data_IF_364102690854
#
_entry.id   IF_364102690854
#
_cell.length_a   1.000
_cell.length_b   1.000
_cell.length_c   1.000
_cell.angle_alpha   90.00
_cell.angle_beta   90.00
_cell.angle_gamma   90.00
#
_symmetry.space_group_name_H-M   'P 1'
#
loop_
_entity.id
_entity.type
_entity.pdbx_description
1 polymer ?
#
# COMPACT_ATOMS: atom_id res chain seq x y z
N UNK A 1 40.68 25.11 -40.59
CA UNK A 1 41.45 24.03 -39.29
C UNK A 1 40.24 22.89 -39.56
N UNK A 2 39.95 21.78 -39.81
CA UNK A 2 39.16 21.15 -39.65
C UNK A 2 39.63 20.10 -38.76
N UNK A 3 39.32 19.94 -37.03
CA UNK A 3 39.59 19.39 -36.14
C UNK A 3 38.55 18.34 -36.05
N UNK A 4 39.03 16.91 -36.21
CA UNK A 4 38.31 15.54 -36.03
C UNK A 4 37.53 15.89 -35.00
N UNK A 5 36.33 15.86 -35.13
CA UNK A 5 35.10 15.81 -34.04
C UNK A 5 35.38 14.67 -33.12
N UNK A 6 35.90 13.52 -33.39
CA UNK A 6 36.03 12.36 -33.46
C UNK A 6 37.27 12.06 -32.05
N UNK A 7 38.21 12.70 -32.59
CA UNK A 7 39.38 13.31 -31.64
C UNK A 7 38.76 13.94 -30.13
N UNK A 8 38.29 15.11 -29.87
CA UNK A 8 37.78 15.57 -28.88
C UNK A 8 36.59 14.95 -28.54
N UNK A 9 35.93 14.04 -29.06
CA UNK A 9 34.96 13.35 -28.21
C UNK A 9 35.59 12.06 -27.69
N UNK A 10 36.76 11.64 -27.75
CA UNK A 10 37.09 10.30 -27.41
C UNK A 10 38.15 11.02 -26.13
N UNK A 11 38.58 12.25 -26.17
CA UNK A 11 39.38 12.89 -24.97
C UNK A 11 38.64 13.50 -23.76
N UNK A 12 37.15 13.78 -24.27
CA UNK A 12 36.24 14.49 -23.12
C UNK A 12 35.70 12.79 -22.38
N UNK A 13 35.92 12.02 -23.23
CA UNK A 13 35.09 10.77 -22.86
C UNK A 13 36.58 9.95 -21.70
N UNK A 14 37.56 10.13 -22.47
CA UNK A 14 38.64 9.79 -21.31
C UNK A 14 39.18 10.54 -20.46
N UNK A 15 38.76 11.55 -20.21
CA UNK A 15 38.24 12.81 -18.64
C UNK A 15 37.42 12.21 -17.83
N UNK A 16 36.39 11.85 -18.45
CA UNK A 16 35.63 11.59 -17.83
C UNK A 16 35.10 10.77 -16.73
N UNK A 17 35.83 9.23 -17.58
CA UNK A 17 35.19 8.04 -16.68
C UNK A 17 36.23 7.82 -16.10
N UNK A 18 36.31 6.79 -14.54
CA UNK A 18 37.45 6.37 -13.80
C UNK A 18 37.90 5.00 -14.77
N UNK A 19 38.95 4.94 -14.84
CA UNK A 19 39.82 3.87 -14.98
C UNK A 19 39.31 2.39 -15.02
N UNK A 20 39.22 2.07 -13.52
CA UNK A 20 38.37 1.25 -12.67
C UNK A 20 36.99 0.33 -13.14
N UNK A 21 36.46 1.84 -13.96
CA UNK A 21 34.67 0.71 -14.57
C UNK A 21 34.59 0.81 -16.09
N UNK A 22 35.59 1.07 -16.48
CA UNK A 22 36.06 0.78 -17.92
C UNK A 22 35.17 -0.40 -18.60
N UNK A 23 35.28 -1.36 -17.87
CA UNK A 23 34.91 -2.97 -18.24
C UNK A 23 33.31 -3.10 -18.35
N UNK A 24 32.45 -2.42 -17.23
CA UNK A 24 31.22 -2.48 -17.44
C UNK A 24 30.55 -1.38 -18.56
N UNK A 25 31.08 -0.44 -18.63
CA UNK A 25 30.78 0.58 -19.55
C UNK A 25 30.30 -0.15 -21.11
N UNK A 26 31.35 -1.45 -21.49
CA UNK A 26 31.30 -1.62 -22.71
C UNK A 26 30.10 -2.41 -22.64
N UNK A 27 29.87 -3.55 -22.17
CA UNK A 27 28.68 -4.32 -21.99
C UNK A 27 27.11 -3.81 -22.57
N UNK A 28 26.80 -2.38 -22.23
CA UNK A 28 25.83 -2.18 -22.44
C UNK A 28 25.08 -1.32 -24.13
N UNK A 29 26.25 -1.76 -25.01
CA UNK A 29 26.27 -0.75 -26.23
C UNK A 29 26.42 -1.79 -26.98
N UNK A 30 25.84 -2.38 -28.11
CA UNK A 30 25.42 -2.96 -29.66
C UNK A 30 25.08 -1.71 -30.28
N UNK A 31 25.71 -1.25 -31.56
CA UNK A 31 25.34 -0.77 -31.96
C UNK A 31 25.49 -1.44 -33.70
N UNK A 32 23.79 -1.21 -33.98
CA UNK A 32 23.78 -1.82 -36.01
C UNK A 32 23.67 -0.24 -36.62
N UNK A 33 24.56 -0.87 -37.65
CA UNK A 33 24.68 0.56 -38.74
C UNK A 33 24.21 0.15 -39.96
N UNK A 34 22.72 0.30 -39.63
CA UNK A 34 21.95 0.45 -41.29
C UNK A 34 22.38 1.69 -41.79
N UNK A 35 22.07 1.74 -43.39
CA UNK A 35 22.29 2.49 -44.60
C UNK A 35 22.16 3.58 -43.78
N UNK A 36 23.16 5.09 -44.57
CA UNK A 36 23.24 6.15 -44.84
C UNK A 36 22.26 6.39 -45.89
N UNK A 37 21.25 7.42 -45.63
CA UNK A 37 20.10 8.11 -46.01
C UNK A 37 21.24 9.93 -46.54
N UNK A 38 20.85 10.27 -48.04
CA UNK A 38 21.79 11.45 -48.72
C UNK A 38 21.72 12.40 -48.56
N UNK A 39 20.82 12.99 -47.36
CA UNK A 39 21.36 14.61 -46.44
C UNK A 39 22.18 14.80 -45.33
N UNK A 40 23.44 13.71 -44.91
CA UNK A 40 24.27 14.55 -44.39
C UNK A 40 23.66 14.52 -42.87
N UNK A 41 22.91 14.30 -42.21
CA UNK A 41 22.61 14.24 -41.10
C UNK A 41 22.77 13.51 -39.49
N UNK A 42 23.77 13.50 -38.80
CA UNK A 42 23.91 11.89 -37.93
C UNK A 42 22.69 12.18 -36.80
N UNK A 43 22.11 11.40 -36.50
CA UNK A 43 21.61 11.70 -34.94
C UNK A 43 21.93 10.86 -34.22
N UNK A 44 22.10 11.47 -32.71
CA UNK A 44 22.14 10.47 -31.48
C UNK A 44 21.10 9.93 -31.24
N UNK A 45 20.73 8.67 -30.89
CA UNK A 45 19.70 8.51 -30.12
C UNK A 45 19.63 7.56 -29.28
N UNK A 46 19.76 8.40 -27.82
CA UNK A 46 19.66 7.45 -26.53
C UNK A 46 18.20 7.05 -26.12
N UNK A 47 18.18 5.47 -26.01
CA UNK A 47 17.20 5.44 -25.23
C UNK A 47 17.29 5.01 -23.97
N UNK A 48 15.93 5.79 -22.67
CA UNK A 48 15.82 5.43 -22.05
C UNK A 48 17.40 5.52 -20.65
N UNK A 49 17.77 6.49 -20.13
CA UNK A 49 18.57 6.09 -18.53
C UNK A 49 18.45 8.01 -18.61
N UNK A 50 17.98 7.96 -17.34
CA UNK A 50 18.06 9.37 -17.17
C UNK A 50 19.42 9.40 -15.94
N UNK A 51 20.25 10.38 -16.22
CA UNK A 51 21.78 10.88 -15.49
C UNK A 51 21.46 12.09 -15.26
N UNK A 52 20.95 12.64 -13.33
CA UNK A 52 21.36 13.44 -12.68
C UNK A 52 22.40 13.68 -12.54
N UNK A 53 22.86 14.49 -12.62
CA UNK A 53 24.09 15.13 -12.11
C UNK A 53 24.23 16.68 -11.42
N UNK A 54 23.60 16.86 -10.28
CA UNK A 54 24.23 18.60 -9.88
C UNK A 54 25.77 18.83 -10.32
N UNK A 55 26.35 19.78 -10.89
CA UNK A 55 27.35 20.35 -11.06
C UNK A 55 27.10 21.81 -10.44
N UNK A 56 27.33 21.89 -8.95
CA UNK A 56 27.28 23.49 -7.88
C UNK A 56 28.53 23.76 -8.52
N UNK A 57 28.78 24.41 -9.43
CA UNK A 57 29.73 25.90 -9.73
C UNK A 57 29.85 26.61 -10.66
N UNK A 58 29.86 27.51 -10.74
CA UNK A 58 29.26 28.76 -11.52
C UNK A 58 27.74 29.10 -11.87
N UNK A 59 27.30 29.33 -10.83
CA UNK A 59 26.37 30.37 -10.96
C UNK A 59 24.78 30.48 -11.97
N UNK A 60 25.10 29.48 -12.93
CA UNK A 60 24.23 29.30 -14.34
C UNK A 60 23.10 28.36 -13.68
N UNK A 61 21.90 28.55 -13.38
CA UNK A 61 20.89 27.43 -12.86
C UNK A 61 20.02 27.27 -14.77
N UNK A 62 20.43 26.44 -15.33
CA UNK A 62 19.25 26.13 -16.92
C UNK A 62 19.09 24.71 -16.14
N UNK A 63 17.31 24.24 -15.76
CA UNK A 63 16.83 23.44 -16.07
C UNK A 63 16.05 23.48 -17.34
N UNK A 64 15.78 23.06 -18.21
CA UNK A 64 15.54 22.36 -19.48
C UNK A 64 15.39 20.73 -19.51
N UNK A 65 14.29 20.27 -19.38
CA UNK A 65 14.01 19.06 -19.91
C UNK A 65 13.01 19.26 -21.19
N UNK A 66 13.87 18.37 -21.97
CA UNK A 66 13.09 18.69 -23.72
C UNK A 66 13.10 17.00 -23.50
N UNK A 67 11.32 16.78 -23.07
CA UNK A 67 10.88 15.49 -23.89
C UNK A 67 10.48 15.32 -25.03
N UNK A 68 11.09 14.61 -25.94
CA UNK A 68 10.54 14.60 -27.48
C UNK A 68 9.57 13.75 -27.47
N UNK A 69 8.56 14.37 -27.76
CA UNK A 69 7.19 13.52 -27.96
C UNK A 69 7.15 14.29 -29.69
N UNK A 70 7.18 13.25 -30.32
CA UNK A 70 7.34 13.34 -31.93
C UNK A 70 6.12 13.92 -32.31
N UNK A 71 6.29 15.53 -33.18
CA UNK A 71 6.07 16.01 -34.13
C UNK A 71 6.62 17.29 -34.66
N UNK A 72 6.90 17.39 -35.74
CA UNK A 72 7.81 18.96 -36.25
C UNK A 72 7.01 20.06 -36.07
N UNK A 73 7.97 20.61 -35.32
CA UNK A 73 8.06 22.11 -35.51
C UNK A 73 9.00 22.72 -34.56
N UNK A 74 10.01 23.20 -34.72
CA UNK A 74 11.12 23.81 -33.96
C UNK A 74 10.58 25.50 -34.27
N UNK A 75 10.15 26.05 -32.85
CA UNK A 75 9.71 27.77 -32.58
C UNK A 75 11.43 28.31 -32.44
N UNK A 76 11.64 28.90 -33.28
CA UNK A 76 12.79 30.02 -33.08
C UNK A 76 12.86 30.96 -31.66
N UNK A 77 13.76 30.47 -31.00
CA UNK A 77 13.54 31.37 -29.89
C UNK A 77 14.39 33.47 -30.78
N UNK A 78 13.48 34.56 -30.01
CA UNK A 78 14.88 35.23 -30.85
C UNK A 78 15.60 35.75 -29.73
N UNK A 79 16.56 35.71 -29.98
CA UNK A 79 18.19 36.08 -29.37
C UNK A 79 18.19 37.47 -28.75
N UNK A 80 17.41 38.46 -28.30
CA UNK A 80 16.79 39.29 -27.75
C UNK A 80 17.06 39.22 -26.01
N UNK A 81 18.04 39.42 -25.72
CA UNK A 81 18.37 39.14 -24.00
C UNK A 81 18.27 40.76 -23.41
N UNK A 82 17.23 41.81 -23.94
CA UNK A 82 17.08 43.33 -22.70
C UNK A 82 16.41 43.33 -22.29
N UNK A 83 15.26 42.66 -22.31
CA UNK A 83 14.02 42.93 -21.95
C UNK A 83 13.00 41.78 -20.77
N UNK A 84 13.60 41.20 -19.74
CA UNK A 84 12.82 40.48 -18.49
C UNK A 84 13.59 40.87 -17.08
N UNK A 85 12.07 41.04 -16.50
CA UNK A 85 12.36 41.27 -14.98
C UNK A 85 12.81 40.27 -14.40
N UNK A 86 13.53 39.87 -13.44
CA UNK A 86 13.58 38.29 -12.68
C UNK A 86 12.26 37.72 -12.21
N UNK A 87 11.71 38.85 -11.50
CA UNK A 87 10.46 38.26 -10.84
C UNK A 87 8.90 38.09 -11.78
N UNK A 88 8.89 37.86 -12.84
CA UNK A 88 7.95 37.49 -14.09
C UNK A 88 8.92 35.75 -14.00
N UNK A 89 10.23 35.51 -14.06
CA UNK A 89 10.67 34.44 -14.66
C UNK A 89 10.18 33.72 -13.32
N UNK A 90 9.79 33.75 -12.02
CA UNK A 90 9.75 33.21 -11.07
C UNK A 90 8.38 32.58 -11.17
N UNK A 91 7.60 33.45 -11.70
CA UNK A 91 6.14 33.02 -11.82
C UNK A 91 5.42 32.23 -13.09
N UNK A 92 6.33 32.35 -13.67
CA UNK A 92 6.02 31.94 -15.59
C UNK A 92 6.87 30.30 -15.42
N UNK A 93 7.84 30.34 -14.44
CA UNK A 93 8.62 28.80 -14.50
C UNK A 93 7.66 27.49 -14.60
N UNK A 94 6.49 27.19 -13.98
CA UNK A 94 5.57 25.99 -13.75
C UNK A 94 4.11 26.79 -14.83
N UNK A 95 4.32 27.41 -16.30
CA UNK A 95 3.47 26.96 -17.10
C UNK A 95 4.28 26.16 -18.28
N UNK A 96 4.20 24.82 -18.31
CA UNK A 96 4.69 24.45 -19.71
C UNK A 96 3.66 24.80 -20.93
N UNK A 97 3.57 25.94 -21.30
CA UNK A 97 2.62 26.30 -22.85
C UNK A 97 3.41 25.38 -23.94
N UNK A 98 2.86 23.87 -24.21
CA UNK A 98 2.83 23.47 -24.83
C UNK A 98 1.76 23.91 -26.32
N UNK A 99 2.04 24.85 -27.46
CA UNK A 99 1.08 25.32 -28.51
C UNK A 99 1.09 23.82 -29.14
N UNK A 100 0.46 22.58 -28.66
CA UNK A 100 0.15 21.81 -30.09
C UNK A 100 -1.17 21.54 -29.77
N UNK A 101 -1.48 21.78 -31.14
CA UNK A 101 -3.29 21.48 -31.65
C UNK A 101 -3.82 20.32 -31.00
N UNK A 102 -2.66 19.36 -30.72
CA UNK A 102 -3.17 17.77 -30.24
C UNK A 102 -4.01 18.02 -28.30
N UNK A 103 -5.16 17.86 -28.34
CA UNK A 103 -5.86 18.07 -26.57
C UNK A 103 -5.22 16.84 -26.13
N UNK A 104 -4.13 15.86 -26.92
CA UNK A 104 -3.85 14.49 -25.64
C UNK A 104 -2.80 15.07 -25.22
N UNK A 105 -1.71 16.01 -26.22
CA UNK A 105 -0.50 16.10 -25.85
C UNK A 105 -0.67 17.19 -24.79
N UNK A 106 -1.89 18.40 -24.79
CA UNK A 106 -2.12 18.84 -23.31
C UNK A 106 -2.27 18.40 -22.47
N UNK A 107 -3.01 17.44 -22.20
CA UNK A 107 -3.61 16.32 -21.10
C UNK A 107 -2.42 15.58 -20.49
N UNK A 108 -1.21 15.15 -21.42
CA UNK A 108 -0.35 14.45 -20.69
C UNK A 108 0.91 15.12 -19.90
N UNK A 109 0.82 16.99 -20.65
CA UNK A 109 1.40 17.74 -19.90
C UNK A 109 1.10 17.85 -19.01
N UNK A 110 -0.13 18.59 -18.45
CA UNK A 110 -0.81 18.45 -17.43
C UNK A 110 -0.73 17.50 -16.46
N UNK A 111 -0.86 16.72 -17.12
CA UNK A 111 -0.80 14.96 -15.60
C UNK A 111 0.58 15.22 -15.31
N UNK A 112 1.75 15.52 -16.04
CA UNK A 112 3.31 15.57 -15.71
C UNK A 112 3.25 16.39 -14.75
N UNK A 113 2.88 17.79 -14.96
CA UNK A 113 3.37 18.81 -13.91
C UNK A 113 2.40 18.31 -12.94
N UNK A 114 1.05 17.88 -12.92
CA UNK A 114 0.63 17.83 -11.29
C UNK A 114 0.99 16.81 -10.85
N UNK A 115 1.80 15.72 -11.68
CA UNK A 115 2.79 14.88 -11.04
C UNK A 115 3.73 14.92 -10.39
N UNK A 116 4.48 16.19 -10.35
CA UNK A 116 5.34 16.96 -10.12
C UNK A 116 5.66 17.53 -8.77
N UNK A 117 4.40 18.53 -9.12
CA UNK A 117 3.68 19.53 -7.69
C UNK A 117 3.09 18.02 -6.79
N UNK A 118 2.82 17.22 -6.85
CA UNK A 118 2.37 16.01 -5.69
C UNK A 118 4.07 15.72 -5.12
N UNK A 119 4.68 14.96 -5.82
CA UNK A 119 5.99 14.87 -5.59
C UNK A 119 6.77 15.72 -4.65
N UNK A 120 6.98 17.41 -4.97
CA UNK A 120 7.72 18.53 -4.28
C UNK A 120 7.02 18.56 -2.58
N UNK A 121 5.53 18.31 -2.82
CA UNK A 121 4.92 18.15 -1.53
C UNK A 121 5.04 17.39 -0.77
N UNK A 122 4.76 15.58 -1.13
CA UNK A 122 5.13 14.72 -0.68
C UNK A 122 6.45 14.85 0.03
N UNK A 123 7.72 15.39 0.02
CA UNK A 123 8.92 15.71 -0.12
C UNK A 123 8.75 16.61 1.24
N UNK A 124 8.11 17.80 1.42
CA UNK A 124 7.78 18.69 2.35
C UNK A 124 7.10 18.07 3.58
N UNK A 125 6.32 16.99 3.24
CA UNK A 125 5.77 16.38 4.34
C UNK A 125 6.50 15.48 4.75
N UNK A 126 7.55 14.46 4.46
CA UNK A 126 8.51 13.98 4.90
C UNK A 126 9.57 14.66 5.65
N UNK A 127 9.76 15.80 5.08
CA UNK A 127 10.80 16.48 6.15
C UNK A 127 10.16 17.24 7.13
N UNK A 128 8.50 17.61 7.46
CA UNK A 128 7.91 17.92 8.32
C UNK A 128 7.97 16.72 9.68
N UNK A 129 7.40 15.63 8.83
CA UNK A 129 7.64 14.35 9.96
C UNK A 129 8.66 14.04 10.62
N UNK A 130 9.78 14.11 9.86
CA UNK A 130 11.33 14.02 10.87
C UNK A 130 11.50 15.18 11.72
N UNK A 131 10.78 16.63 11.85
CA UNK A 131 10.90 17.22 12.36
C UNK A 131 10.02 17.30 13.40
N UNK A 132 9.03 16.49 13.71
CA UNK A 132 8.14 16.31 14.46
C UNK A 132 7.34 17.40 15.06
N UNK A 133 7.35 18.76 14.15
CA UNK A 133 6.84 19.98 14.64
C UNK A 133 4.95 19.74 13.86
N UNK A 134 4.68 20.18 14.67
CA UNK A 134 3.22 20.40 15.05
C UNK A 134 3.05 21.38 13.62
N UNK A 135 3.38 22.55 13.81
CA UNK A 135 3.02 23.60 13.04
C UNK A 135 3.28 23.81 11.46
N UNK A 136 4.83 22.65 11.46
CA UNK A 136 5.04 22.11 9.85
C UNK A 136 4.28 21.17 9.43
N UNK A 137 3.99 20.51 10.44
CA UNK A 137 3.24 18.95 9.77
C UNK A 137 1.82 19.54 9.27
N UNK A 138 1.06 20.26 10.06
CA UNK A 138 -0.19 20.72 9.61
C UNK A 138 -0.01 21.61 8.38
N UNK A 139 0.69 22.28 8.01
CA UNK A 139 0.43 23.13 7.18
C UNK A 139 1.20 22.18 6.25
N UNK A 140 1.83 21.39 5.85
CA UNK A 140 2.51 20.62 4.73
C UNK A 140 1.65 19.34 4.14
N UNK A 141 0.38 19.03 5.48
CA UNK A 141 -0.57 18.07 5.26
C UNK A 141 -2.05 18.97 3.99
N UNK A 142 -1.75 20.60 4.75
CA UNK A 142 -2.92 21.22 4.29
C UNK A 142 -2.61 21.23 2.50
N UNK A 143 -1.27 21.95 1.89
CA UNK A 143 -0.09 21.77 0.76
C UNK A 143 -0.39 20.53 -0.04
N UNK A 144 -0.21 19.42 0.81
CA UNK A 144 -0.36 18.09 -0.06
C UNK A 144 -2.32 18.08 -0.81
N UNK A 145 -2.75 17.98 0.33
CA UNK A 145 -4.34 18.19 -0.20
C UNK A 145 -4.75 19.29 -1.18
N UNK A 146 -4.07 20.40 -1.23
CA UNK A 146 -4.39 21.82 -1.99
C UNK A 146 -3.31 20.99 -3.49
N UNK A 147 -2.92 20.40 -3.42
CA UNK A 147 -2.01 19.56 -4.79
C UNK A 147 -2.61 18.35 -4.93
N UNK A 148 -3.54 17.75 -4.61
CA UNK A 148 -4.60 16.41 -5.03
C UNK A 148 -3.39 15.62 -4.50
N UNK A 149 -3.11 15.24 -3.79
CA UNK A 149 -2.44 14.05 -3.08
C UNK A 149 -3.46 13.39 -2.59
N UNK A 150 -3.58 12.08 -3.09
CA UNK A 150 -4.94 11.20 -2.81
C UNK A 150 -4.55 11.43 -1.00
N UNK A 151 -5.42 11.36 -0.53
CA UNK A 151 -5.95 11.10 0.94
C UNK A 151 -5.57 9.69 1.57
N UNK A 152 -5.24 9.05 0.75
CA UNK A 152 -5.06 7.30 0.91
C UNK A 152 -3.37 6.94 0.48
N UNK A 153 -2.94 7.82 0.02
CA UNK A 153 -1.32 8.56 -0.20
C UNK A 153 -0.50 8.17 1.23
N UNK A 154 -0.01 7.06 1.27
CA UNK A 154 0.69 6.18 2.83
C UNK A 154 1.43 7.71 3.47
N UNK A 155 2.07 8.37 3.07
CA UNK A 155 2.66 9.39 3.67
C UNK A 155 2.04 10.25 4.31
N UNK A 156 1.31 10.74 3.97
CA UNK A 156 -0.37 12.08 4.16
C UNK A 156 -0.76 11.14 5.15
N UNK A 157 -1.56 9.69 5.49
CA UNK A 157 -2.15 9.05 5.94
C UNK A 157 -1.27 8.98 7.81
N UNK A 158 0.46 8.71 7.57
CA UNK A 158 1.25 8.80 8.41
C UNK A 158 1.05 10.22 9.07
N UNK A 159 1.42 11.21 8.34
CA UNK A 159 1.41 12.60 8.85
C UNK A 159 -0.14 12.58 9.61
N UNK A 160 -1.33 12.69 8.87
CA UNK A 160 -2.25 12.87 9.92
C UNK A 160 -2.34 11.80 11.39
N UNK A 161 -1.90 10.74 11.21
CA UNK A 161 -2.04 9.86 12.19
C UNK A 161 -0.46 10.52 13.29
N UNK A 162 0.66 11.06 13.01
CA UNK A 162 1.51 12.08 14.12
C UNK A 162 1.19 13.23 14.15
N UNK A 163 0.44 13.91 13.61
CA UNK A 163 -0.36 14.84 14.02
C UNK A 163 -1.53 14.98 15.14
N UNK A 164 -2.73 13.79 15.22
CA UNK A 164 -3.18 13.32 16.18
C UNK A 164 -2.47 13.27 17.69
N UNK A 165 -1.18 12.31 17.12
CA UNK A 165 -0.38 12.13 18.19
C UNK A 165 0.38 12.90 19.30
N UNK A 166 0.54 14.45 18.29
CA UNK A 166 1.16 15.75 18.72
C UNK A 166 0.07 16.57 19.38
N UNK A 167 -1.50 16.57 18.84
CA UNK A 167 -2.33 16.88 19.43
C UNK A 167 -2.86 16.50 21.04
N UNK A 168 -2.62 15.20 20.94
CA UNK A 168 -2.78 14.47 21.95
C UNK A 168 -1.49 14.58 23.31
N UNK A 169 -0.32 15.42 22.59
CA UNK A 169 0.75 15.54 24.21
C UNK A 169 0.17 16.70 24.50
N UNK A 170 0.07 17.73 23.63
CA UNK A 170 -0.07 19.05 24.41
C UNK A 170 -1.52 19.04 25.30
N UNK A 171 -1.98 17.44 25.87
CA UNK A 171 -3.00 18.13 26.26
C UNK A 171 -4.64 18.70 25.45
N UNK A 172 -4.22 19.51 24.61
CA UNK A 172 -4.81 20.40 23.63
C UNK A 172 -6.56 19.69 23.60
N UNK A 173 -6.19 18.28 23.28
CA UNK A 173 -7.19 17.28 22.74
C UNK A 173 -8.22 17.06 23.87
N UNK A 174 -7.75 17.16 25.25
CA UNK A 174 -8.61 17.05 26.09
C UNK A 174 -9.79 18.24 26.55
N UNK A 175 -8.79 19.49 26.33
CA UNK A 175 -9.17 20.79 26.28
C UNK A 175 -10.19 21.38 25.31
N UNK A 176 -9.97 21.05 24.14
CA UNK A 176 -10.75 21.30 22.70
C UNK A 176 -11.92 20.07 22.66
N UNK A 177 -12.40 19.12 23.89
CA UNK A 177 -13.22 17.88 23.82
C UNK A 177 -14.42 19.03 23.52
N UNK A 178 -14.97 19.02 22.23
CA UNK A 178 -16.46 19.77 22.53
C UNK A 178 -17.98 19.62 22.93
N UNK A 179 -18.53 20.31 22.94
CA UNK A 179 -20.03 19.72 23.59
C UNK A 179 -20.51 18.70 22.72
N UNK A 180 -20.13 18.25 21.92
CA UNK A 180 -20.73 17.73 20.61
C UNK A 180 -20.15 16.04 21.07
N UNK A 181 -18.50 16.33 21.33
CA UNK A 181 -17.98 15.00 21.83
C UNK A 181 -18.37 14.28 23.18
N UNK A 182 -18.53 15.60 23.96
CA UNK A 182 -19.05 14.82 25.05
C UNK A 182 -20.45 14.08 25.39
N UNK A 183 -21.49 14.57 24.70
CA UNK A 183 -22.91 14.63 24.31
C UNK A 183 -22.73 13.50 23.45
N UNK A 184 -21.47 12.69 22.67
CA UNK A 184 -21.62 11.63 22.17
C UNK A 184 -21.41 10.55 22.68
N UNK A 185 -20.20 10.59 23.43
CA UNK A 185 -19.54 10.05 24.69
C UNK A 185 -20.67 9.41 25.79
N UNK A 186 -21.22 10.34 26.11
CA UNK A 186 -22.69 10.02 27.11
C UNK A 186 -23.89 9.23 26.85
N UNK A 187 -23.62 8.60 25.02
CA UNK A 187 -24.85 7.97 24.75
C UNK A 187 -24.26 6.44 24.08
N UNK A 188 -22.84 6.41 24.53
CA UNK A 188 -21.76 4.76 24.36
C UNK A 188 -22.62 3.78 25.48
N UNK A 189 -23.40 3.10 25.35
CA UNK A 189 -23.65 1.35 26.19
C UNK A 189 -22.73 0.95 26.77
N UNK A 190 -21.88 0.74 25.17
CA UNK A 190 -20.10 -0.13 25.09
C UNK A 190 -19.19 1.21 24.54
N UNK A 191 -18.22 1.92 25.51
CA UNK A 191 -17.84 2.55 24.67
C UNK A 191 -16.70 1.73 23.60
N UNK A 192 -15.65 2.53 22.63
CA UNK A 192 -14.45 2.04 22.59
C UNK A 192 -13.33 1.64 23.69
N UNK A 193 -12.78 0.76 23.74
CA UNK A 193 -11.58 0.74 24.40
C UNK A 193 -11.09 2.73 24.94
N UNK A 194 -10.67 3.00 24.13
CA UNK A 194 -9.55 3.97 24.11
C UNK A 194 -10.47 5.34 24.73
N UNK A 195 -11.88 5.26 24.37
CA UNK A 195 -12.83 6.38 24.89
C UNK A 195 -13.01 6.03 26.32
N UNK A 196 -13.09 4.60 26.69
CA UNK A 196 -12.94 4.92 27.79
C UNK A 196 -11.68 5.33 28.87
N UNK A 197 -10.85 4.79 28.12
CA UNK A 197 -9.10 4.61 28.83
C UNK A 197 -9.26 6.39 29.01
N UNK A 198 -9.63 7.07 28.07
CA UNK A 198 -9.53 8.78 28.16
C UNK A 198 -10.29 9.44 29.08
N UNK A 199 -11.54 8.52 29.35
CA UNK A 199 -12.52 8.88 30.22
C UNK A 199 -12.28 8.82 31.53
N UNK A 200 -11.17 7.57 31.80
CA UNK A 200 -10.86 7.29 33.10
C UNK A 200 -9.56 8.39 33.44
N UNK A 201 -8.82 8.25 32.81
CA UNK A 201 -7.70 9.50 32.70
C UNK A 201 -8.40 11.21 33.35
N UNK A 202 -9.65 11.37 32.32
CA UNK A 202 -10.10 12.83 32.57
C UNK A 202 -11.15 12.96 34.17
N UNK A 203 -11.19 11.51 34.53
CA UNK A 203 -11.75 11.46 35.87
C UNK A 203 -10.80 11.51 36.95
N UNK A 204 -9.59 10.80 36.64
CA UNK A 204 -8.63 10.61 37.51
C UNK A 204 -8.10 11.94 37.70
N UNK A 205 -8.16 12.94 36.56
CA UNK A 205 -7.41 14.50 36.47
C UNK A 205 -8.43 14.89 37.84
N UNK A 206 -9.65 14.95 37.36
CA UNK A 206 -11.01 15.74 38.63
C UNK A 206 -10.63 14.76 39.75
N UNK A 207 -9.91 14.20 40.35
CA UNK A 207 -9.48 13.29 41.66
C UNK A 207 -10.18 12.45 42.20
N UNK A 208 -11.30 11.43 41.00
CA UNK A 208 -12.48 10.95 41.20
C UNK A 208 -11.56 9.64 41.55
N UNK A 209 -11.94 8.51 42.74
CA UNK A 209 -11.22 7.29 42.38
C UNK A 209 -11.17 6.08 41.62
N UNK A 210 -10.14 6.25 41.22
CA UNK A 210 -9.43 5.08 40.50
C UNK A 210 -10.18 3.51 40.36
N UNK A 211 -10.66 2.81 41.58
CA UNK A 211 -11.20 1.96 41.78
C UNK A 211 -13.06 1.90 41.10
N UNK A 212 -13.49 3.04 41.02
CA UNK A 212 -14.50 3.32 40.44
C UNK A 212 -14.82 4.09 39.21
N UNK A 213 -13.69 4.05 38.55
CA UNK A 213 -13.09 5.18 37.34
C UNK A 213 -13.47 3.56 36.65
N UNK A 214 -12.63 2.14 36.96
CA UNK A 214 -12.41 1.36 35.84
C UNK A 214 -13.69 0.66 35.58
N UNK A 215 -15.24 1.32 35.87
CA UNK A 215 -16.25 0.40 35.37
C UNK A 215 -16.57 1.95 34.24
N UNK A 216 -17.07 1.39 32.96
CA UNK A 216 -18.12 2.43 32.02
C UNK A 216 -19.00 3.04 32.71
N UNK A 217 -19.44 2.29 33.75
CA UNK A 217 -21.26 2.65 33.82
C UNK A 217 -21.00 3.84 34.98
N UNK A 218 -19.70 4.08 35.66
CA UNK A 218 -19.39 5.14 36.82
C UNK A 218 -19.10 6.29 35.63
N UNK A 219 -18.41 6.11 34.95
CA UNK A 219 -17.80 7.28 33.63
C UNK A 219 -18.88 7.94 32.78
N UNK A 220 -19.58 6.84 32.48
CA UNK A 220 -21.31 6.91 32.06
C UNK A 220 -22.13 8.26 33.16
N UNK A 221 -21.87 7.91 34.71
CA UNK A 221 -23.27 8.49 35.41
C UNK A 221 -22.42 9.79 35.71
N UNK A 222 -21.02 9.88 35.73
CA UNK A 222 -20.31 11.29 35.49
C UNK A 222 -20.28 12.28 34.62
N UNK A 223 -20.41 11.49 33.37
CA UNK A 223 -20.76 12.20 31.71
C UNK A 223 -22.14 12.90 32.50
N UNK A 224 -23.46 12.21 32.88
CA UNK A 224 -24.49 12.47 33.31
C UNK A 224 -24.61 13.46 33.88
N UNK A 225 -24.19 13.28 35.18
CA UNK A 225 -24.82 13.93 36.32
C UNK A 225 -24.15 15.58 36.14
N UNK A 226 -22.61 15.64 35.22
CA UNK A 226 -22.11 17.52 35.15
C UNK A 226 -22.17 17.70 34.16
N UNK A 227 -23.14 17.33 32.92
CA UNK A 227 -23.15 17.11 31.87
C UNK A 227 -22.33 17.56 30.38
N UNK A 228 -22.80 17.96 29.41
CA UNK A 228 -21.62 18.48 28.59
C UNK A 228 -21.32 19.85 28.57
N UNK A 229 -21.90 20.66 29.47
CA UNK A 229 -21.28 21.73 30.26
C UNK A 229 -20.37 22.11 31.02
N UNK A 230 -20.77 20.94 32.39
CA UNK A 230 -20.36 20.79 33.37
C UNK A 230 -18.95 20.11 33.37
N UNK A 231 -19.21 19.13 31.91
CA UNK A 231 -17.82 18.38 31.76
C UNK A 231 -16.32 19.77 31.13
N UNK A 232 -17.29 20.25 30.06
CA UNK A 232 -16.29 21.39 29.64
C UNK A 232 -15.82 22.55 30.25
N UNK A 233 -16.80 22.71 31.47
CA UNK A 233 -16.44 23.88 32.38
C UNK A 233 -15.60 22.91 33.60
N UNK A 234 -15.60 21.56 33.87
CA UNK A 234 -14.65 21.40 35.00
C UNK A 234 -12.94 21.26 34.27
N UNK A 235 -13.18 20.82 32.82
CA UNK A 235 -11.83 20.64 32.26
C UNK A 235 -11.25 22.15 32.38
N UNK A 236 -11.84 23.27 31.85
CA UNK A 236 -11.33 24.25 31.82
C UNK A 236 -10.98 24.97 33.13
N UNK A 237 -11.91 24.80 33.73
CA UNK A 237 -11.33 24.68 35.71
C UNK A 237 -10.17 24.55 36.36
N UNK A 238 -9.78 23.25 35.27
CA UNK A 238 -8.61 22.60 35.56
C UNK A 238 -7.76 23.21 35.53
N UNK A 239 -6.85 23.77 37.18
CA UNK A 239 -5.54 24.21 36.60
C UNK A 239 -4.53 22.79 36.59
N UNK A 240 -3.68 22.74 35.48
CA UNK A 240 -2.82 21.50 35.47
C UNK A 240 -1.97 21.80 36.29
N UNK A 241 -1.14 23.06 36.66
CA UNK A 241 -0.49 23.15 38.05
C UNK A 241 -0.40 22.43 38.94
N UNK A 242 -1.49 22.63 39.38
CA UNK A 242 -2.34 22.03 40.52
C UNK A 242 -2.12 20.27 40.80
N UNK A 243 -2.23 20.15 39.86
CA UNK A 243 -2.68 18.18 39.71
C UNK A 243 -0.88 17.31 39.32
N UNK A 244 0.01 18.10 38.35
CA UNK A 244 1.23 17.76 38.57
C UNK A 244 1.78 17.30 39.32
N UNK A 245 2.17 17.67 40.64
CA UNK A 245 2.52 17.09 41.45
C UNK A 245 1.97 16.07 42.48
N UNK A 246 0.77 15.79 42.68
CA UNK A 246 0.40 14.51 42.87
C UNK A 246 0.29 13.80 42.30
N UNK A 247 0.01 13.59 40.82
CA UNK A 247 -0.32 12.76 39.84
C UNK A 247 1.39 12.37 39.30
N UNK A 248 2.49 13.22 39.56
CA UNK A 248 3.91 13.07 39.46
C UNK A 248 4.42 12.42 40.71
N UNK A 249 3.62 11.98 41.53
CA UNK A 249 3.63 11.53 42.81
C UNK A 249 3.30 10.20 43.25
N UNK A 250 2.14 9.96 42.45
CA UNK A 250 1.29 8.93 41.66
C UNK A 250 2.15 8.24 40.88
N UNK A 251 3.28 7.48 41.15
CA UNK A 251 4.49 7.02 39.97
C UNK A 251 3.81 6.18 38.84
N UNK A 252 2.74 6.59 38.07
CA UNK A 252 2.07 5.71 36.91
C UNK A 252 3.07 5.90 35.68
N UNK A 253 4.16 5.03 36.19
CA UNK A 253 4.64 4.86 34.57
C UNK A 253 3.84 5.12 33.30
N UNK A 254 3.79 6.43 33.27
CA UNK A 254 3.60 6.58 31.95
C UNK A 254 4.22 6.30 30.19
N UNK A 255 5.59 5.72 30.72
CA UNK A 255 5.79 4.96 29.41
C UNK A 255 5.44 3.41 29.34
N UNK A 256 4.77 2.87 30.31
CA UNK A 256 4.50 1.52 30.37
C UNK A 256 2.78 1.64 30.27
N UNK A 257 2.52 2.56 30.44
CA UNK A 257 0.83 2.70 29.98
C UNK A 257 0.71 3.34 28.53
N UNK A 258 1.70 3.88 27.92
CA UNK A 258 1.74 4.78 26.49
C UNK A 258 2.26 2.99 25.74
N UNK A 259 2.84 2.44 26.08
CA UNK A 259 3.42 1.06 25.97
C UNK A 259 2.44 0.13 25.80
N UNK A 260 1.85 -0.21 26.47
CA UNK A 260 0.43 -0.80 26.56
C UNK A 260 -0.34 -0.51 25.67
N UNK A 261 -0.86 1.06 25.67
CA UNK A 261 -2.28 1.03 24.35
C UNK A 261 -1.44 1.28 23.22
N UNK A 262 -0.06 1.30 22.65
CA UNK A 262 0.70 1.23 21.70
C UNK A 262 0.62 -0.31 21.19
N UNK A 263 0.48 -1.31 22.54
CA UNK A 263 0.75 -2.76 22.05
C UNK A 263 -0.42 -3.15 21.31
N UNK A 264 -1.51 -2.72 22.11
CA UNK A 264 -3.22 -2.80 22.41
C UNK A 264 -3.50 -2.55 20.41
N UNK A 265 -3.06 -1.17 20.31
CA UNK A 265 -3.18 -0.49 18.59
C UNK A 265 -2.37 -1.25 17.50
N UNK A 266 -1.24 -1.99 17.68
CA UNK A 266 -0.82 -3.12 16.61
C UNK A 266 -1.56 -5.01 16.73
N UNK A 267 -2.36 -4.88 18.05
CA UNK A 267 -3.21 -5.75 17.89
C UNK A 267 -4.01 -6.14 17.43
N UNK A 268 -4.91 -4.55 17.43
CA UNK A 268 -6.31 -4.12 16.40
C UNK A 268 -6.16 -4.02 14.99
N UNK A 269 -4.94 -3.60 14.26
CA UNK A 269 -4.55 -3.05 12.66
C UNK A 269 -4.49 -4.96 12.34
N UNK A 270 -3.41 -5.77 13.57
CA UNK A 270 -3.70 -7.16 12.84
C UNK A 270 -4.86 -7.76 12.90
N UNK A 271 -5.04 -7.35 13.61
CA UNK A 271 -6.85 -8.52 13.69
C UNK A 271 -7.84 -7.56 12.52
N UNK A 272 -7.68 -6.59 12.20
CA UNK A 272 -8.52 -6.17 11.04
C UNK A 272 -7.79 -6.61 9.63
N UNK A 273 -6.13 -6.23 9.71
CA UNK A 273 -5.89 -7.11 8.91
C UNK A 273 -6.03 -9.08 8.43
N UNK A 274 -6.31 -9.63 9.70
CA UNK A 274 -7.02 -10.85 9.48
C UNK A 274 -8.62 -11.02 9.06
N UNK A 275 -8.72 -9.92 9.42
CA UNK A 275 -10.60 -9.99 9.19
C UNK A 275 -10.63 -9.36 7.36
N UNK A 276 -10.12 -8.30 6.84
CA UNK A 276 -10.14 -8.17 5.66
C UNK A 276 -9.47 -9.40 4.21
N UNK A 277 -8.41 -9.98 5.13
CA UNK A 277 -8.34 -10.72 4.22
C UNK A 277 -7.53 -10.48 2.93
N UNK A 278 -7.36 -8.72 2.99
CA UNK A 278 -6.06 -8.20 2.37
C UNK A 278 -4.92 -8.86 2.15
N UNK A 279 -4.23 -9.24 1.54
CA UNK A 279 -2.51 -9.88 1.75
C UNK A 279 -1.71 -8.56 1.93
N UNK A 280 -1.59 -7.73 1.40
CA UNK A 280 -0.78 -6.91 1.45
C UNK A 280 -0.50 -6.33 2.51
N UNK A 281 -2.19 -6.22 3.37
CA UNK A 281 -2.41 -5.76 4.86
C UNK A 281 -1.74 -6.08 5.56
N UNK A 282 -2.03 -7.60 5.24
CA UNK A 282 -1.75 -8.84 6.43
C UNK A 282 -0.01 -9.06 6.10
N UNK A 283 0.64 -8.86 5.38
CA UNK A 283 2.13 -8.39 5.24
C UNK A 283 2.70 -7.46 6.44
N UNK A 284 1.94 -6.18 5.78
CA UNK A 284 2.69 -4.92 6.79
C UNK A 284 1.89 -5.44 7.87
N UNK A 285 1.10 -5.38 8.62
CA UNK A 285 0.83 -5.65 9.86
C UNK A 285 1.38 -6.98 10.58
N UNK A 286 1.88 -7.94 9.67
CA UNK A 286 2.91 -8.57 10.82
C UNK A 286 4.68 -8.15 10.75
N UNK A 287 4.77 -7.40 9.38
CA UNK A 287 6.23 -6.18 9.79
C UNK A 287 5.98 -5.77 10.94
N UNK A 288 4.39 -4.60 10.77
CA UNK A 288 4.92 -3.53 11.81
C UNK A 288 4.74 -4.43 13.61
N UNK A 289 4.19 -5.67 13.44
CA UNK A 289 4.03 -6.32 14.56
C UNK A 289 5.12 -6.80 15.31
N UNK A 290 6.01 -7.26 14.16
CA UNK A 290 7.21 -8.20 14.22
C UNK A 290 8.40 -6.88 14.49
N UNK A 291 7.97 -5.65 14.02
CA UNK A 291 9.24 -4.63 14.47
C UNK A 291 9.10 -3.62 15.94
N UNK A 292 7.56 -4.32 16.60
CA UNK A 292 8.15 -3.82 18.22
C UNK A 292 9.16 -4.15 18.50
N UNK A 293 9.66 -3.57 19.41
CA UNK A 293 10.40 -3.38 20.62
C UNK A 293 9.92 -4.13 21.46
N UNK A 294 11.07 -5.34 21.67
CA UNK A 294 10.93 -6.32 23.03
C UNK A 294 10.65 -5.02 24.33
N UNK A 295 10.01 -5.03 25.17
CA UNK A 295 10.01 -3.75 26.24
C UNK A 295 10.08 -5.12 27.99
N UNK A 296 9.54 -6.05 27.43
CA UNK A 296 8.88 -6.85 28.52
C UNK A 296 9.94 -7.58 29.22
N UNK A 297 11.51 -7.13 29.75
CA UNK A 297 12.07 -7.59 30.44
C UNK A 297 12.10 -7.75 31.71
N UNK A 298 11.41 -6.73 32.34
CA UNK A 298 11.26 -6.64 33.96
C UNK A 298 9.65 -6.12 34.51
N UNK A 299 8.54 -6.22 33.23
CA UNK A 299 7.36 -6.03 33.63
C UNK A 299 6.35 -7.08 32.91
N UNK A 300 5.74 -8.10 34.51
CA UNK A 300 5.07 -9.88 33.94
C UNK A 300 3.96 -9.29 32.88
N UNK A 301 2.99 -8.14 33.21
CA UNK A 301 1.79 -8.09 32.30
C UNK A 301 2.51 -7.56 30.99
N UNK A 302 3.68 -6.53 30.54
CA UNK A 302 4.01 -6.90 29.47
C UNK A 302 4.58 -7.80 28.58
N UNK A 303 5.22 -8.76 29.82
CA UNK A 303 5.42 -10.53 29.13
C UNK A 303 4.45 -11.23 28.21
N UNK A 304 2.92 -11.33 28.85
CA UNK A 304 1.91 -11.65 28.41
C UNK A 304 1.36 -11.21 27.42
N UNK A 305 1.44 -9.96 27.31
CA UNK A 305 0.80 -9.10 25.66
C UNK A 305 2.31 -9.06 24.81
N UNK A 306 3.20 -9.50 24.85
CA UNK A 306 4.28 -9.94 24.11
C UNK A 306 3.75 -11.51 23.33
N UNK A 307 3.45 -12.67 24.38
CA UNK A 307 3.10 -14.16 24.32
C UNK A 307 1.77 -13.61 23.60
N UNK A 308 0.80 -12.97 23.73
CA UNK A 308 -0.07 -13.18 22.93
C UNK A 308 0.13 -12.14 21.96
N UNK A 309 0.65 -11.02 21.39
CA UNK A 309 1.05 -10.93 20.57
C UNK A 309 1.55 -11.99 19.50
N UNK A 310 2.88 -12.53 19.98
CA UNK A 310 3.87 -13.36 19.43
C UNK A 310 2.55 -14.93 18.62
N UNK A 311 1.48 -15.30 19.28
CA UNK A 311 0.51 -15.96 18.62
C UNK A 311 -0.43 -15.33 17.59
N UNK A 312 -0.66 -13.94 18.05
CA UNK A 312 -1.74 -13.39 16.39
C UNK A 312 -0.68 -13.35 15.84
N UNK A 313 0.56 -12.80 15.70
CA UNK A 313 2.20 -12.96 14.56
C UNK A 313 1.57 -14.72 13.63
N UNK A 314 2.29 -15.39 14.84
CA UNK A 314 2.23 -16.61 14.27
C UNK A 314 0.44 -16.98 13.34
N UNK A 315 -0.82 -16.72 13.84
CA UNK A 315 -1.99 -16.78 13.23
C UNK A 315 -2.05 -15.95 12.12
N UNK A 316 -1.79 -15.17 12.05
CA UNK A 316 -1.16 -14.12 10.76
C UNK A 316 -0.82 -14.65 9.69
N UNK A 317 0.64 -15.09 10.17
CA UNK A 317 1.45 -15.83 9.13
C UNK A 317 0.64 -16.53 8.71
N UNK A 318 0.44 -17.72 8.72
CA UNK A 318 -0.20 -18.75 8.56
C UNK A 318 -1.26 -18.54 7.33
N UNK A 319 -2.33 -17.78 7.78
CA UNK A 319 -3.61 -16.62 7.25
C UNK A 319 -2.92 -16.45 5.71
N UNK A 320 -1.52 -16.07 5.84
CA UNK A 320 -0.58 -15.34 4.67
C UNK A 320 -0.54 -16.80 3.68
N UNK A 321 0.56 -17.21 4.57
CA UNK A 321 0.62 -18.63 3.88
C UNK A 321 -0.31 -19.33 3.39
N UNK A 322 -1.44 -18.91 3.68
CA UNK A 322 -2.97 -19.77 3.17
C UNK A 322 -2.93 -18.78 1.92
N UNK A 323 -2.78 -17.38 1.93
CA UNK A 323 -3.41 -16.66 0.55
C UNK A 323 -2.46 -16.68 -0.18
N UNK A 324 -1.25 -16.84 -0.31
CA UNK A 324 -0.20 -16.96 -1.29
C UNK A 324 -0.38 -18.32 -1.62
N UNK A 325 -0.71 -19.14 -1.08
CA UNK A 325 -0.97 -20.87 -1.78
C UNK A 325 -1.85 -20.43 -2.38
N UNK A 326 -2.90 -19.93 -2.48
CA UNK A 326 -4.08 -19.45 -2.99
C UNK A 326 -4.22 -18.86 -4.46
N UNK A 327 -3.46 -18.13 -4.16
CA UNK A 327 -2.73 -16.86 -5.14
C UNK A 327 -1.92 -17.56 -6.35
N UNK A 328 -0.80 -18.55 -5.96
CA UNK A 328 -0.30 -19.69 -6.80
C UNK A 328 -0.96 -21.00 -7.39
N UNK A 329 -2.08 -21.32 -6.58
CA UNK A 329 -2.69 -22.40 -7.30
C UNK A 329 -3.84 -21.64 -8.35
N UNK A 330 -4.03 -20.52 -8.23
CA UNK A 330 -4.99 -19.67 -9.36
C UNK A 330 -3.73 -19.47 -10.50
N UNK A 331 -2.97 -19.18 -10.14
CA UNK A 331 -2.06 -18.23 -11.32
C UNK A 331 -1.76 -19.40 -12.23
N UNK A 332 -1.53 -20.61 -11.71
CA UNK A 332 -0.92 -22.26 -12.17
C UNK A 332 -2.12 -22.52 -13.35
N UNK A 333 -3.47 -21.85 -12.95
CA UNK A 333 -4.33 -22.77 -13.94
C UNK A 333 -4.92 -21.17 -14.60
N UNK A 334 -4.73 -20.28 -14.50
CA UNK A 334 -4.57 -18.94 -15.51
C UNK A 334 -3.35 -18.67 -16.44
N UNK A 335 -2.35 -19.10 -16.31
CA UNK A 335 -0.99 -19.33 -16.71
C UNK A 335 -1.40 -20.83 -17.66
N UNK A 336 -1.84 -21.31 -17.27
CA UNK A 336 -2.36 -22.61 -18.22
C UNK A 336 -2.49 -22.44 -19.98
N UNK A 337 -1.50 -23.21 -20.51
CA UNK A 337 -1.47 -22.77 -21.98
C UNK A 337 -2.69 -23.40 -22.61
N UNK A 338 -3.14 -22.24 -23.78
CA UNK A 338 -4.41 -22.43 -24.34
C UNK A 338 -4.88 -23.81 -24.82
N UNK A 339 -3.55 -24.48 -25.61
CA UNK A 339 -3.24 -25.63 -26.27
C UNK A 339 -3.76 -26.78 -25.18
N UNK A 340 -3.06 -26.62 -24.01
CA UNK A 340 -3.88 -27.84 -22.94
C UNK A 340 -4.98 -27.78 -22.73
N UNK A 341 -5.60 -26.39 -22.58
CA UNK A 341 -7.18 -26.40 -22.12
C UNK A 341 -7.92 -26.77 -23.55
N UNK A 342 -7.10 -26.38 -24.97
CA UNK A 342 -8.44 -27.04 -26.32
C UNK A 342 -7.83 -28.85 -26.01
N UNK A 343 -6.80 -29.65 -25.66
CA UNK A 343 -6.95 -30.78 -25.76
C UNK A 343 -7.99 -31.34 -24.74
N UNK A 344 -7.90 -30.77 -23.81
CA UNK A 344 -8.66 -31.60 -22.72
C UNK A 344 -10.08 -31.20 -23.37
N UNK A 345 -10.83 -30.05 -24.42
CA UNK A 345 -11.92 -29.91 -24.58
C UNK A 345 -12.08 -31.02 -25.76
N UNK A 346 -11.37 -31.46 -26.34
CA UNK A 346 -10.97 -32.22 -27.81
C UNK A 346 -11.36 -33.62 -27.04
N UNK A 347 -11.34 -34.15 -25.78
CA UNK A 347 -11.58 -35.54 -25.40
C UNK A 347 -13.20 -35.78 -25.82
N UNK A 348 -13.43 -36.82 -27.16
CA UNK A 348 -15.07 -37.78 -27.02
C UNK A 348 -15.23 -38.44 -26.02
N UNK A 349 -13.98 -39.04 -25.47
CA UNK A 349 -14.42 -40.01 -24.54
C UNK A 349 -13.09 -39.80 -23.52
N UNK A 350 -12.68 -39.29 -22.42
CA UNK A 350 -12.02 -38.51 -21.46
C UNK A 350 -11.38 -39.82 -20.93
N UNK A 351 -9.95 -39.75 -20.14
CA UNK A 351 -9.33 -40.74 -19.76
C UNK A 351 -10.84 -40.52 -18.15
N UNK A 352 -11.21 -41.74 -17.40
CA UNK A 352 -12.01 -41.95 -16.35
C UNK A 352 -11.41 -41.17 -15.08
N UNK A 353 -9.97 -40.66 -15.14
CA UNK A 353 -9.56 -39.98 -13.74
C UNK A 353 -9.93 -38.99 -14.45
N UNK A 354 -9.20 -38.24 -15.73
CA UNK A 354 -9.74 -36.50 -15.82
C UNK A 354 -11.27 -36.61 -15.67
N UNK A 355 -12.08 -37.06 -16.23
CA UNK A 355 -13.52 -37.27 -15.74
C UNK A 355 -13.71 -36.76 -14.06
N UNK A 356 -13.30 -37.97 -13.31
CA UNK A 356 -12.89 -37.83 -11.92
C UNK A 356 -12.59 -36.06 -11.21
N UNK A 357 -11.55 -35.56 -12.28
CA UNK A 357 -10.92 -34.36 -11.41
C UNK A 357 -11.68 -33.11 -11.76
N UNK A 358 -12.20 -33.28 -13.34
CA UNK A 358 -12.85 -32.23 -13.43
C UNK A 358 -14.38 -31.98 -12.80
N UNK A 359 -14.87 -33.15 -12.90
CA UNK A 359 -16.31 -33.40 -11.78
C UNK A 359 -16.02 -32.71 -10.44
N UNK A 360 -15.35 -32.96 -9.86
CA UNK A 360 -14.16 -32.18 -8.66
C UNK A 360 -14.26 -30.52 -8.67
N UNK A 361 -13.43 -30.40 -9.35
CA UNK A 361 -13.79 -28.73 -10.20
C UNK A 361 -15.17 -28.30 -10.06
N UNK A 362 -16.12 -28.46 -11.05
CA UNK A 362 -17.14 -27.83 -11.15
C UNK A 362 -17.91 -28.28 -10.08
N UNK A 363 -17.86 -29.00 -9.07
CA UNK A 363 -18.73 -29.36 -7.68
C UNK A 363 -18.56 -28.25 -6.34
N UNK A 364 -17.19 -28.22 -7.02
CA UNK A 364 -16.68 -26.81 -5.59
C UNK A 364 -16.97 -25.40 -6.78
N UNK A 365 -17.75 -25.23 -7.72
CA UNK A 365 -18.40 -24.61 -8.15
C UNK A 365 -19.83 -24.27 -8.48
N UNK A 366 -20.15 -25.26 -7.36
CA UNK A 366 -21.62 -25.92 -7.51
C UNK A 366 -22.22 -25.97 -8.62
N UNK A 367 -21.64 -27.11 -9.09
CA UNK A 367 -22.69 -27.52 -10.38
C UNK A 367 -22.97 -29.11 -9.33
N UNK A 368 -24.27 -29.36 -9.85
CA UNK A 368 -24.64 -30.57 -9.38
C UNK A 368 -23.91 -32.31 -9.59
N UNK A 369 -23.12 -32.85 -9.08
CA UNK A 369 -22.73 -34.07 -9.60
C UNK A 369 -23.42 -35.12 -10.51
N UNK A 370 -24.43 -35.08 -10.48
CA UNK A 370 -25.29 -36.17 -11.10
C UNK A 370 -24.85 -34.74 -12.78
N UNK A 371 -25.33 -33.78 -13.18
CA UNK A 371 -25.17 -33.28 -14.13
C UNK A 371 -23.80 -33.24 -15.00
N UNK A 372 -22.55 -32.93 -14.00
CA UNK A 372 -21.57 -33.49 -14.63
C UNK A 372 -21.15 -35.10 -14.92
N UNK A 373 -21.76 -35.74 -14.47
CA UNK A 373 -21.76 -37.39 -15.49
C UNK A 373 -21.37 -37.27 -16.79
N UNK A 374 -22.53 -36.56 -17.24
CA UNK A 374 -22.20 -35.83 -18.65
C UNK A 374 -21.08 -35.38 -19.22
N UNK A 375 -20.12 -35.68 -19.85
CA UNK A 375 -18.60 -35.29 -20.27
C UNK A 375 -19.32 -33.85 -20.97
N UNK A 376 -20.10 -34.18 -22.12
CA UNK A 376 -20.12 -33.22 -23.06
C UNK A 376 -20.80 -31.61 -22.20
N UNK A 377 -21.56 -32.05 -20.97
CA UNK A 377 -21.53 -30.70 -20.09
C UNK A 377 -20.36 -29.95 -19.51
N UNK A 378 -19.45 -31.01 -19.32
CA UNK A 378 -17.98 -30.67 -18.46
C UNK A 378 -17.33 -29.80 -19.44
N UNK A 379 -17.31 -30.78 -20.68
CA UNK A 379 -16.49 -29.62 -21.99
C UNK A 379 -17.04 -27.97 -22.06
N UNK A 380 -18.54 -27.97 -21.99
CA UNK A 380 -18.74 -26.90 -22.47
C UNK A 380 -18.64 -25.85 -21.07
N UNK A 381 -18.52 -26.08 -19.80
CA UNK A 381 -18.19 -25.62 -18.90
C UNK A 381 -16.51 -25.18 -19.01
N UNK A 382 -15.68 -26.33 -19.73
CA UNK A 382 -14.04 -25.78 -19.73
C UNK A 382 -13.85 -24.74 -20.45
N UNK A 383 -14.96 -23.65 -21.38
CA UNK A 383 -14.50 -22.34 -21.73
C UNK A 383 -14.05 -21.68 -20.60
N UNK A 384 -12.30 -21.27 -21.44
CA UNK A 384 -11.53 -20.48 -20.41
C UNK A 384 -12.25 -18.95 -20.52
N UNK A 385 -13.12 -18.41 -21.96
CA UNK A 385 -13.30 -17.13 -20.91
C UNK A 385 -14.89 -16.98 -21.50
N UNK A 386 -15.69 -15.77 -21.61
CA UNK A 386 -16.94 -15.83 -21.20
C UNK A 386 -17.69 -15.52 -19.48
N UNK A 387 -18.98 -14.80 -19.50
CA UNK A 387 -19.47 -14.42 -18.07
C UNK A 387 -19.79 -15.21 -17.08
N UNK A 388 -19.19 -16.99 -17.79
CA UNK A 388 -19.35 -18.26 -16.70
C UNK A 388 -18.24 -19.31 -17.59
N UNK A 389 -16.82 -18.18 -18.10
CA UNK A 389 -15.68 -19.01 -18.36
C UNK A 389 -14.56 -19.51 -17.06
N UNK A 390 -14.30 -20.81 -17.19
CA UNK A 390 -13.59 -21.53 -16.13
C UNK A 390 -12.48 -20.13 -15.70
N UNK A 391 -11.95 -19.47 -16.30
CA UNK A 391 -11.12 -18.11 -15.36
C UNK A 391 -11.53 -17.69 -14.61
N UNK A 392 -12.80 -17.05 -15.54
CA UNK A 392 -13.23 -16.37 -14.49
C UNK A 392 -13.43 -16.25 -12.74
N UNK A 393 -14.28 -17.64 -13.02
CA UNK A 393 -14.70 -19.02 -11.87
C UNK A 393 -13.91 -19.04 -10.83
N UNK A 394 -12.70 -19.32 -11.38
CA UNK A 394 -10.99 -19.76 -10.77
C UNK A 394 -11.04 -18.59 -10.13
N UNK A 395 -10.70 -16.95 -10.45
CA UNK A 395 -10.31 -15.81 -10.06
C UNK A 395 -11.52 -15.67 -8.51
N UNK A 396 -12.76 -15.58 -9.15
CA UNK A 396 -13.58 -15.43 -8.53
C UNK A 396 -14.18 -16.35 -7.22
N UNK A 397 -13.39 -17.39 -7.02
CA UNK A 397 -13.33 -18.39 -5.79
C UNK A 397 -13.04 -17.89 -4.93
N UNK A 398 -13.96 -18.22 -4.05
CA UNK A 398 -13.63 -18.35 -2.36
C UNK A 398 -13.79 -19.79 -1.71
N UNK A 399 -12.73 -20.32 -1.33
CA UNK A 399 -12.92 -21.72 -0.77
C UNK A 399 -13.97 -21.31 0.58
N UNK A 400 -14.30 -20.39 1.09
CA UNK A 400 -14.91 -19.88 2.59
C UNK A 400 -16.25 -20.43 2.29
N UNK A 401 -16.42 -20.41 1.36
CA UNK A 401 -17.95 -20.17 0.33
C UNK A 401 -19.11 -21.39 0.20
N UNK A 402 -17.48 -22.57 0.52
CA UNK A 402 -18.08 -24.01 0.00
C UNK A 402 -18.72 -24.81 1.35
N UNK A 403 -19.61 -25.19 1.35
CA UNK A 403 -20.24 -26.26 2.37
C UNK A 403 -19.21 -27.61 2.33
N UNK A 404 -18.74 -27.49 4.13
CA UNK A 404 -17.92 -28.85 4.15
C UNK A 404 -18.33 -30.30 3.89
N UNK A 405 -19.98 -30.31 3.31
CA UNK A 405 -20.02 -31.76 2.77
C UNK A 405 -19.69 -31.92 1.18
N UNK A 406 -19.62 -30.79 0.58
CA UNK A 406 -19.26 -30.48 -0.74
C UNK A 406 -17.96 -30.55 -0.90
N UNK A 407 -16.91 -30.14 -0.26
CA UNK A 407 -15.53 -30.19 0.05
C UNK A 407 -15.35 -31.88 -0.04
N UNK A 408 -15.49 -32.36 1.28
CA UNK A 408 -15.93 -33.84 1.90
C UNK A 408 -16.11 -34.66 0.20
N UNK A 409 -17.17 -34.01 -0.22
CA UNK A 409 -17.62 -35.30 -1.56
C UNK A 409 -16.23 -35.02 -2.64
N UNK A 410 -15.87 -33.61 -3.25
CA UNK A 410 -14.91 -33.08 -3.71
C UNK A 410 -13.92 -34.30 -3.64
N UNK A 411 -13.22 -34.34 -1.86
CA UNK A 411 -11.93 -35.58 -1.79
C UNK A 411 -12.17 -36.81 -2.09
N UNK A 412 -13.73 -37.62 -1.70
CA UNK A 412 -13.71 -38.92 -2.04
C UNK A 412 -13.77 -39.10 -3.90
N UNK A 413 -13.79 -38.32 -4.92
CA UNK A 413 -14.24 -38.53 -6.02
C UNK A 413 -12.63 -38.18 -6.23
N UNK A 414 -11.96 -37.29 -5.91
CA UNK A 414 -10.57 -36.81 -5.74
C UNK A 414 -9.68 -38.63 -5.22
N UNK A 415 -10.26 -39.33 -4.60
CA UNK A 415 -9.68 -40.72 -3.70
C UNK A 415 -8.90 -41.36 -4.66
N UNK A 416 -7.70 -42.24 -4.43
CA UNK A 416 -6.96 -42.74 -5.12
C UNK A 416 -6.59 -42.59 -6.18
N UNK A 417 -6.58 -41.13 -6.56
CA UNK A 417 -6.01 -40.56 -7.88
C UNK A 417 -4.07 -40.47 -7.35
N UNK A 418 -3.97 -40.87 -8.46
CA UNK A 418 -2.15 -40.67 -8.10
C UNK A 418 -1.63 -39.49 -8.87
N UNK A 419 -0.96 -38.50 -8.50
CA UNK A 419 -0.63 -37.21 -9.22
C UNK A 419 -0.02 -37.39 -10.27
N UNK A 420 1.03 -38.18 -10.14
CA UNK A 420 2.55 -38.64 -11.46
C UNK A 420 1.96 -39.15 -11.93
N UNK A 421 0.93 -40.46 -12.35
CA UNK A 421 0.36 -40.58 -12.98
C UNK A 421 -1.08 -39.84 -13.95
N UNK A 422 -1.57 -39.10 -13.08
CA UNK A 422 -2.29 -37.81 -13.69
C UNK A 422 -1.42 -37.18 -14.67
N UNK A 423 -0.46 -36.40 -14.22
CA UNK A 423 -0.02 -35.85 -14.86
C UNK A 423 0.67 -36.33 -15.91
N UNK A 424 0.97 -37.84 -16.25
CA UNK A 424 1.51 -38.30 -17.69
C UNK A 424 0.21 -39.06 -18.28
N UNK A 425 -0.94 -38.19 -18.27
CA UNK A 425 -2.08 -39.12 -18.44
C UNK A 425 -2.77 -37.72 -19.18
N UNK A 426 -2.88 -36.55 -18.40
CA UNK A 426 -2.88 -34.66 -18.53
C UNK A 426 -2.58 -33.88 -17.92
N UNK A 427 -1.51 -33.27 -18.51
CA UNK A 427 -0.90 -32.04 -17.57
C UNK A 427 -1.85 -31.30 -17.40
N UNK A 428 -2.81 -30.66 -18.22
CA UNK A 428 -3.86 -29.48 -17.96
C UNK A 428 -5.17 -30.01 -16.81
N UNK A 429 -4.95 -31.40 -16.67
CA UNK A 429 -5.66 -32.09 -15.31
C UNK A 429 -5.30 -32.50 -14.46
N UNK A 430 -4.61 -32.41 -14.56
CA UNK A 430 -2.91 -32.50 -13.35
C UNK A 430 -3.05 -31.01 -12.61
N UNK A 431 -3.04 -30.23 -13.22
CA UNK A 431 -3.09 -28.46 -12.62
C UNK A 431 -4.13 -28.31 -12.02
N UNK A 432 -6.00 -29.20 -12.82
CA UNK A 432 -6.85 -28.94 -11.61
C UNK A 432 -7.01 -29.35 -10.43
N UNK A 433 -6.39 -30.89 -10.63
CA UNK A 433 -6.29 -31.80 -9.50
C UNK A 433 -5.50 -30.47 -8.17
N UNK A 434 -4.09 -30.38 -8.64
CA UNK A 434 -3.64 -29.62 -7.47
C UNK A 434 -4.32 -28.68 -7.03
N UNK A 435 -5.00 -27.82 -8.32
CA UNK A 435 -6.24 -26.80 -7.39
C UNK A 435 -7.11 -26.68 -6.80
N UNK A 436 -8.13 -28.50 -7.18
CA UNK A 436 -9.36 -28.54 -5.88
C UNK A 436 -8.56 -29.18 -4.85
N UNK A 437 -7.43 -29.85 -4.91
CA UNK A 437 -6.95 -30.25 -3.76
C UNK A 437 -6.32 -29.15 -2.71
N UNK A 438 -6.00 -28.34 -2.80
CA UNK A 438 -5.47 -27.34 -2.10
C UNK A 438 -3.71 -27.76 -1.95
N UNK A 439 -3.09 -28.69 -2.41
CA UNK A 439 -1.95 -28.73 -2.25
C UNK A 439 -1.05 -28.53 -2.84
#
# INVERSE_FOLDING_TARGET
MNGDLDSVLIQLFDSLVDPSNRKKAFDYTYFNCGKVSPLGVDYLLVSRGFLYRQVKDQGITIVSVAVWLGSRYLTRIPSDRSAYNPTDLQKSAIRIRIDSSSRKTQQDAERFGNSLVARMRLEKLHEALKCRDKELLEKAIAEAYQAGVNPKHELLYQSELELDVLNVKDGSYIMDMDRKTIGEMRRYHHPPPLVHQVMKAILLLFKENEETTERWTVCQKHLQLNGPQGMTRKIMEFDAASVYPEIAARNIDWKSLHEGIREKLKTEYLLEAMRTREKWLLEKAIETAREAPSVAADNPVLREAETELEIDIAEASSELARLERMELLRGSILDMDMKTMSEMRRYHKPPKKVHEVMQAVLLLFGQDEEITTDWRFIQRQLNPHGPKGMNRRVLSFDPNSVHPAIGARTRQILDGIDMERMQMVSPGASTFYVWVSGK
#
